data_IF_004281248181
#
_entry.id   IF_004281248181
#
_cell.length_a   1.000
_cell.length_b   1.000
_cell.length_c   1.000
_cell.angle_alpha   90.00
_cell.angle_beta   90.00
_cell.angle_gamma   90.00
#
_symmetry.space_group_name_H-M   'P 1'
#
loop_
_entity.id
_entity.type
_entity.pdbx_description
1 polymer ?
#
# COMPACT_ATOMS: atom_id res chain seq x y z
N UNK A 1 -18.76 5.33 -15.36
CA UNK A 1 -18.20 4.94 -14.95
C UNK A 1 -16.90 5.60 -14.51
N UNK A 2 -16.67 6.47 -13.79
CA UNK A 2 -15.25 6.75 -13.23
C UNK A 2 -14.33 6.32 -12.66
N UNK A 3 -12.85 5.91 -13.05
CA UNK A 3 -12.23 5.67 -11.69
C UNK A 3 -10.83 6.47 -11.81
N UNK A 4 -10.66 6.88 -10.73
CA UNK A 4 -9.67 7.62 -10.22
C UNK A 4 -8.96 6.95 -9.19
N UNK A 5 -7.62 6.50 -9.81
CA UNK A 5 -6.51 5.57 -8.91
C UNK A 5 -5.51 7.20 -8.16
N UNK A 6 -5.29 6.81 -7.08
CA UNK A 6 -4.67 7.12 -5.66
C UNK A 6 -3.42 6.62 -5.61
N UNK A 7 -2.09 6.68 -6.55
CA UNK A 7 -0.81 6.15 -5.98
C UNK A 7 -0.08 6.98 -4.83
N UNK A 8 0.43 5.76 -4.05
CA UNK A 8 0.87 5.94 -2.61
C UNK A 8 2.57 6.02 -3.07
N UNK A 9 3.16 6.88 -2.82
CA UNK A 9 4.76 6.51 -2.82
C UNK A 9 5.19 7.07 -1.57
N UNK A 10 4.34 7.36 -0.24
CA UNK A 10 5.36 7.78 0.67
C UNK A 10 4.13 7.50 1.78
N UNK A 11 4.56 6.74 2.89
CA UNK A 11 3.41 6.20 3.69
C UNK A 11 3.50 7.30 4.85
N UNK A 12 2.86 8.24 5.11
CA UNK A 12 3.44 9.57 5.55
C UNK A 12 1.82 10.46 5.82
N UNK A 13 2.30 11.55 6.61
CA UNK A 13 0.42 12.17 7.26
C UNK A 13 0.45 13.01 6.00
N UNK A 14 1.10 13.44 5.08
CA UNK A 14 1.17 14.44 3.82
C UNK A 14 0.15 13.63 3.09
N UNK A 15 0.38 12.09 2.51
CA UNK A 15 -0.39 11.03 1.25
C UNK A 15 -1.90 10.78 2.40
N UNK A 16 -1.99 10.83 3.88
CA UNK A 16 -3.19 10.27 4.21
C UNK A 16 -4.43 11.72 3.95
N UNK A 17 -3.68 12.90 4.34
CA UNK A 17 -4.32 13.52 4.03
C UNK A 17 -4.52 14.23 2.52
N UNK A 18 -3.94 14.29 1.69
CA UNK A 18 -4.31 14.08 0.37
C UNK A 18 -4.80 13.00 0.16
N UNK A 19 -4.83 11.63 0.64
CA UNK A 19 -6.04 10.59 0.19
C UNK A 19 -7.51 11.24 0.29
N UNK A 20 -7.42 11.64 1.54
CA UNK A 20 -8.51 11.95 2.22
C UNK A 20 -9.34 12.75 1.31
N UNK A 21 -8.40 13.86 1.17
CA UNK A 21 -9.02 15.44 0.18
C UNK A 21 -9.63 14.49 -0.95
N UNK A 22 -8.95 13.73 -1.30
CA UNK A 22 -9.31 13.28 -2.76
C UNK A 22 -10.44 12.29 -2.78
N UNK A 23 -10.96 11.40 -2.18
CA UNK A 23 -12.18 10.70 -1.09
C UNK A 23 -13.50 11.77 -0.71
N UNK A 24 -12.84 12.88 -0.30
CA UNK A 24 -14.17 13.95 -0.03
C UNK A 24 -14.32 14.60 -1.01
N UNK A 25 -13.79 14.91 -2.06
CA UNK A 25 -13.95 15.89 -3.21
C UNK A 25 -15.11 14.75 -4.13
N UNK A 26 -14.24 13.78 -4.20
CA UNK A 26 -15.10 12.68 -5.92
C UNK A 26 -16.39 11.85 -4.96
N UNK A 27 -16.63 11.64 -3.66
CA UNK A 27 -17.46 11.43 -3.04
C UNK A 27 -17.71 10.04 -4.06
N UNK A 28 -16.91 9.17 -3.83
CA UNK A 28 -17.05 7.16 -4.42
C UNK A 28 -18.03 6.54 -4.36
N UNK A 29 -18.62 5.77 -5.08
CA UNK A 29 -20.00 4.83 -4.81
C UNK A 29 -19.33 3.85 -4.53
N UNK A 30 -18.19 3.43 -4.52
CA UNK A 30 -17.31 2.47 -4.19
C UNK A 30 -15.34 2.25 -4.04
N UNK A 31 -14.96 2.31 -3.03
CA UNK A 31 -13.73 2.21 -2.79
C UNK A 31 -12.74 0.90 -2.64
N UNK A 32 -11.73 0.83 -3.63
CA UNK A 32 -10.48 -0.19 -3.43
C UNK A 32 -9.65 0.24 -3.30
N UNK A 33 -8.92 -0.91 -2.44
CA UNK A 33 -7.94 -0.79 -1.70
C UNK A 33 -6.61 -1.97 -1.90
N UNK A 34 -5.84 -1.51 -2.23
CA UNK A 34 -4.68 -2.26 -2.47
C UNK A 34 -4.36 -3.17 -0.95
N UNK A 35 -4.55 -4.47 -0.89
CA UNK A 35 -4.44 -5.76 -0.22
C UNK A 35 -5.14 -7.04 -0.29
N UNK A 36 -4.47 -8.02 0.11
CA UNK A 36 -4.71 -9.52 -0.13
C UNK A 36 -6.76 -9.42 -0.09
N UNK A 37 -7.23 -10.20 -1.15
CA UNK A 37 -8.33 -10.17 -0.80
C UNK A 37 -9.08 -11.53 -0.05
N UNK A 38 -8.53 -12.53 0.13
CA UNK A 38 -8.61 -12.99 1.11
C UNK A 38 -8.66 -12.41 3.27
N UNK A 39 -7.85 -11.34 3.26
CA UNK A 39 -7.97 -10.13 4.27
C UNK A 39 -9.42 -9.29 4.47
N UNK A 40 -10.23 -9.68 3.11
CA UNK A 40 -11.46 -8.29 3.38
C UNK A 40 -12.28 -8.94 4.31
N UNK A 41 -12.08 -9.39 5.18
CA UNK A 41 -13.11 -9.87 6.26
C UNK A 41 -12.65 -9.29 7.30
N UNK A 42 -11.61 -8.58 7.36
CA UNK A 42 -10.82 -7.97 8.85
C UNK A 42 -11.57 -6.62 8.90
N UNK A 43 -11.86 -5.71 7.30
CA UNK A 43 -11.98 -4.55 7.34
C UNK A 43 -13.37 -4.39 8.25
N UNK A 44 -14.16 -4.69 8.63
CA UNK A 44 -15.07 -4.34 9.75
C UNK A 44 -14.44 -4.26 10.97
N UNK A 45 -13.47 -5.10 11.19
CA UNK A 45 -12.95 -4.52 12.43
C UNK A 45 -11.91 -3.45 12.56
N UNK A 46 -11.73 -2.88 11.87
CA UNK A 46 -11.03 -1.53 11.49
C UNK A 46 -12.23 -0.26 12.31
N UNK A 47 -13.57 -0.73 11.85
CA UNK A 47 -14.52 0.22 12.75
C UNK A 47 -14.63 0.42 14.46
N UNK A 48 -13.90 -0.77 14.97
CA UNK A 48 -14.25 -1.17 16.46
C UNK A 48 -13.52 0.26 17.10
N UNK A 49 -13.83 0.69 17.65
CA UNK A 49 -13.69 1.69 18.92
C UNK A 49 -12.24 1.12 19.38
N UNK A 50 -12.15 0.22 19.86
CA UNK A 50 -10.75 -0.56 20.93
C UNK A 50 -9.70 -0.73 19.91
N UNK A 51 -9.64 -0.17 18.37
CA UNK A 51 -8.85 -0.44 17.66
C UNK A 51 -7.78 0.55 17.31
N UNK A 52 -6.91 0.58 18.21
CA UNK A 52 -6.22 1.87 17.02
C UNK A 52 -4.78 1.54 17.16
N UNK A 53 -4.62 2.33 16.02
CA UNK A 53 -3.08 2.03 15.13
C UNK A 53 -1.85 2.43 16.24
N UNK A 54 -0.79 1.90 16.28
CA UNK A 54 -0.33 0.82 15.57
C UNK A 54 -0.65 -0.34 15.08
N UNK A 55 -1.24 -1.36 14.19
CA UNK A 55 -1.76 -2.18 13.88
C UNK A 55 -1.63 -3.13 13.07
N UNK A 56 -1.55 -4.30 12.73
CA UNK A 56 -1.41 -5.44 11.69
C UNK A 56 -2.30 -6.06 11.71
N UNK A 57 -2.63 -6.39 10.44
CA UNK A 57 -3.17 -7.49 9.70
C UNK A 57 -1.91 -8.98 10.05
N UNK A 58 -2.66 -9.75 10.37
CA UNK A 58 -1.58 -10.81 10.32
C UNK A 58 -2.12 -11.87 9.35
N UNK A 59 -1.79 -12.46 8.12
CA UNK A 59 -2.44 -13.30 7.10
C UNK A 59 -1.39 -14.54 7.61
N UNK A 60 -1.70 -15.81 7.60
CA UNK A 60 -0.51 -17.16 7.86
C UNK A 60 -0.78 -18.29 7.26
N UNK A 61 -0.21 -18.75 6.84
CA UNK A 61 -0.80 -20.46 6.74
C UNK A 61 -0.92 -21.22 7.99
N UNK A 62 -1.97 -21.40 7.64
CA UNK A 62 -2.10 -22.55 9.65
C UNK A 62 -1.39 -23.62 9.34
N UNK A 63 -1.03 -24.19 8.26
CA UNK A 63 -0.11 -25.67 7.90
C UNK A 63 1.10 -25.63 8.26
N UNK A 64 2.00 -24.01 7.97
CA UNK A 64 3.04 -23.82 7.97
C UNK A 64 3.18 -22.13 8.22
N UNK A 65 3.34 -22.17 9.96
CA UNK A 65 4.03 -20.68 10.49
C UNK A 65 4.54 -19.84 9.92
N UNK A 66 5.80 -20.49 9.29
CA UNK A 66 6.91 -19.66 8.99
C UNK A 66 6.07 -18.52 7.72
N UNK A 67 5.13 -19.51 6.79
CA UNK A 67 4.58 -18.33 5.92
C UNK A 67 3.14 -17.32 6.65
N UNK A 68 3.92 -16.21 6.87
CA UNK A 68 2.81 -15.09 7.01
C UNK A 68 3.12 -13.55 6.40
N UNK A 69 2.34 -12.78 6.77
CA UNK A 69 2.66 -11.70 6.09
C UNK A 69 2.07 -10.49 7.04
N UNK A 70 2.61 -9.57 7.39
CA UNK A 70 2.48 -8.53 7.88
C UNK A 70 2.11 -7.51 7.27
N UNK A 71 1.12 -6.65 7.43
CA UNK A 71 0.45 -5.62 7.07
C UNK A 71 -0.12 -4.19 7.69
N UNK A 72 0.84 -3.56 8.65
CA UNK A 72 1.11 -2.65 9.45
C UNK A 72 0.12 -1.36 9.02
N UNK A 73 -0.38 -0.43 9.89
CA UNK A 73 -0.92 0.66 9.29
C UNK A 73 -1.06 1.32 10.81
N UNK A 74 -0.38 2.43 10.15
CA UNK A 74 -0.45 3.42 11.45
C UNK A 74 -1.31 4.78 11.56
N UNK A 75 -1.27 5.62 12.57
CA UNK A 75 -2.65 6.47 12.35
C UNK A 75 -2.45 7.19 10.56
N UNK A 76 -1.30 7.65 10.61
CA UNK A 76 -0.62 8.26 9.41
C UNK A 76 -0.52 7.06 7.86
N UNK A 77 -1.34 6.13 7.84
CA UNK A 77 -1.10 5.43 6.75
C UNK A 77 -2.41 5.68 5.55
N UNK A 78 -2.36 6.00 4.51
CA UNK A 78 -2.87 6.52 3.49
C UNK A 78 -4.10 5.24 3.79
N UNK A 79 -3.89 4.06 3.11
CA UNK A 79 -4.59 2.97 3.56
C UNK A 79 -5.90 2.69 4.57
N UNK A 80 -5.13 2.50 5.91
CA UNK A 80 -6.21 2.71 7.28
C UNK A 80 -7.17 4.22 7.06
N UNK A 81 -6.34 5.47 6.71
CA UNK A 81 -7.49 6.55 6.66
C UNK A 81 -8.54 6.29 5.69
N UNK A 82 -8.02 5.65 4.23
CA UNK A 82 -8.96 5.61 3.35
C UNK A 82 -10.05 4.52 3.97
N UNK A 83 -9.95 3.10 4.58
CA UNK A 83 -10.43 2.23 5.15
C UNK A 83 -11.67 2.88 6.27
N UNK A 84 -11.18 3.55 7.09
CA UNK A 84 -12.08 4.10 8.39
C UNK A 84 -12.94 5.60 7.95
N UNK A 85 -12.35 6.13 6.49
CA UNK A 85 -13.31 7.06 5.86
C UNK A 85 -14.77 6.48 4.89
N UNK A 86 -14.16 5.57 4.08
CA UNK A 86 -15.53 4.33 3.60
C UNK A 86 -16.47 4.24 4.89
N UNK A 87 -15.89 3.06 5.75
CA UNK A 87 -16.47 2.94 6.76
C UNK A 87 -18.00 3.85 7.50
N UNK A 88 -16.88 5.19 7.40
CA UNK A 88 -17.58 6.03 8.22
C UNK A 88 -18.80 7.13 7.00
N UNK A 89 -18.38 6.65 5.94
CA UNK A 89 -19.56 7.11 5.08
C UNK A 89 -20.84 6.00 4.25
N UNK A 90 -19.90 4.92 5.14
CA UNK A 90 -20.70 3.92 4.61
C UNK A 90 -20.68 3.64 2.77
N UNK A 91 -19.74 3.84 2.14
CA UNK A 91 -19.16 3.55 1.10
C UNK A 91 -18.84 2.03 1.34
N UNK A 92 -19.14 1.10 0.03
CA UNK A 92 -18.58 0.09 -0.45
C UNK A 92 -16.62 0.06 -0.46
N UNK A 93 -16.36 -1.13 0.53
CA UNK A 93 -14.69 -0.95 0.07
C UNK A 93 -14.57 -2.54 0.31
N UNK A 94 -13.59 -2.86 -0.77
CA UNK A 94 -13.11 -4.26 -0.97
C UNK A 94 -11.09 -3.92 -1.19
N UNK A 95 -11.30 -5.09 -1.21
CA UNK A 95 -9.79 -5.54 -1.57
C UNK A 95 -9.23 -6.08 -2.66
N UNK A 96 -8.23 -5.58 -3.41
CA UNK A 96 -8.17 -5.85 -5.17
C UNK A 96 -6.60 -6.86 -5.08
N UNK A 97 -6.43 -6.91 -4.55
CA UNK A 97 -4.98 -8.11 -5.01
C UNK A 97 -5.14 -9.27 -4.42
N UNK A 98 -4.12 -10.29 -5.04
CA UNK A 98 -4.28 -11.79 -4.85
C UNK A 98 -4.30 -12.05 -3.63
N UNK A 99 -5.38 -13.04 -3.31
CA UNK A 99 -5.16 -13.66 -1.96
C UNK A 99 -3.79 -14.09 -1.47
N UNK A 100 -3.69 -13.78 -0.37
CA UNK A 100 -2.08 -14.14 0.39
C UNK A 100 -1.51 -15.68 0.10
N UNK A 101 -2.95 -16.36 0.35
CA UNK A 101 -3.02 -18.25 -0.21
C UNK A 101 -1.82 -18.60 -0.94
N UNK A 102 -2.16 -17.78 -2.65
CA UNK A 102 -1.35 -18.08 -4.15
C UNK A 102 -0.03 -17.11 -3.20
N UNK A 103 0.44 -16.34 -2.50
CA UNK A 103 1.67 -15.94 -1.84
C UNK A 103 2.12 -17.13 -1.29
N UNK A 104 1.52 -17.91 -0.61
CA UNK A 104 2.56 -19.00 0.35
C UNK A 104 2.29 -20.15 -0.38
N UNK A 105 1.67 -20.69 -1.36
CA UNK A 105 1.42 -21.81 -2.62
C UNK A 105 2.79 -21.36 -3.70
N UNK A 106 3.28 -20.39 -3.92
CA UNK A 106 4.65 -20.44 -4.86
C UNK A 106 5.26 -21.29 -4.51
N UNK A 107 6.07 -22.23 -4.94
CA UNK A 107 6.74 -23.23 -4.72
C UNK A 107 7.98 -22.95 -5.12
N UNK A 108 8.16 -22.27 -6.25
CA UNK A 108 9.54 -21.38 -6.68
C UNK A 108 9.74 -20.54 -6.79
N UNK A 109 10.89 -19.48 -6.67
CA UNK A 109 11.66 -18.35 -7.15
C UNK A 109 11.13 -18.58 -8.47
N UNK A 110 10.26 -17.74 -8.71
CA UNK A 110 10.06 -16.92 -10.41
C UNK A 110 10.82 -17.07 -11.32
N UNK A 111 11.09 -17.96 -12.49
CA UNK A 111 12.15 -17.70 -13.37
C UNK A 111 13.09 -16.82 -12.95
N UNK A 112 14.76 -15.96 -12.50
CA UNK A 112 15.24 -15.28 -12.65
C UNK A 112 15.01 -14.96 -14.71
N UNK A 113 13.87 -13.89 -14.71
CA UNK A 113 14.00 -12.60 -16.09
C UNK A 113 15.51 -12.97 -16.12
N UNK A 114 16.07 -13.24 -16.94
CA UNK A 114 17.37 -12.74 -17.51
C UNK A 114 16.94 -11.53 -18.54
N UNK A 115 16.82 -10.68 -18.13
CA UNK A 115 16.48 -9.73 -18.92
C UNK A 115 17.41 -9.67 -19.67
N UNK A 116 18.04 -9.38 -21.03
CA UNK A 116 19.07 -8.93 -21.64
C UNK A 116 19.31 -7.35 -21.31
N UNK A 117 20.18 -6.80 -20.66
CA UNK A 117 20.30 -6.10 -19.95
C UNK A 117 21.52 -5.78 -20.50
N UNK A 118 21.80 -4.78 -21.61
CA UNK A 118 23.08 -4.19 -22.44
C UNK A 118 23.34 -3.33 -21.31
N UNK A 119 24.68 -3.76 -21.27
CA UNK A 119 25.99 -2.88 -20.36
C UNK A 119 25.24 -1.33 -19.93
N UNK A 120 24.83 -0.36 -19.70
CA UNK A 120 24.75 0.55 -19.82
C UNK A 120 25.91 1.72 -20.19
N UNK A 121 26.47 2.33 -21.28
CA UNK A 121 27.38 2.62 -21.34
C UNK A 121 27.73 2.97 -19.95
N UNK A 122 29.29 3.10 -19.16
CA UNK A 122 29.74 4.18 -18.11
C UNK A 122 29.55 5.14 -18.22
N UNK A 123 28.59 6.66 -18.21
CA UNK A 123 28.55 7.31 -18.06
C UNK A 123 29.68 8.15 -17.19
N UNK A 124 30.74 8.61 -17.56
CA UNK A 124 31.50 9.29 -16.64
C UNK A 124 30.43 10.16 -15.70
N UNK A 125 30.12 10.25 -14.42
CA UNK A 125 29.75 11.38 -13.96
C UNK A 125 29.86 12.54 -14.31
N UNK A 126 29.38 12.95 -14.81
CA UNK A 126 29.81 14.63 -14.65
C UNK A 126 30.22 15.13 -12.94
N UNK A 127 31.86 15.92 -13.31
CA UNK A 127 32.32 15.69 -11.97
C UNK A 127 31.29 16.47 -11.19
N UNK A 128 31.71 16.77 -9.62
CA UNK A 128 31.10 17.32 -8.90
C UNK A 128 30.39 18.71 -9.25
N UNK A 129 28.76 18.51 -9.22
CA UNK A 129 28.23 19.68 -9.94
C UNK A 129 28.16 20.22 -8.42
N UNK A 130 28.67 21.42 -7.67
CA UNK A 130 28.60 21.71 -6.34
C UNK A 130 27.34 22.41 -6.61
N UNK A 131 27.26 21.89 -4.95
CA UNK A 131 25.46 21.55 -4.08
C UNK A 131 25.05 23.02 -4.60
N UNK A 132 24.01 23.31 -5.47
CA UNK A 132 23.43 24.65 -5.16
C UNK A 132 22.87 25.51 -4.02
N UNK A 133 22.60 24.38 -3.14
CA UNK A 133 22.79 24.86 -1.53
C UNK A 133 23.77 25.37 -0.70
N UNK A 134 24.84 25.16 -1.27
CA UNK A 134 25.83 25.68 -0.60
C UNK A 134 26.56 26.82 -0.95
N UNK A 135 25.56 27.52 -2.05
CA UNK A 135 25.47 29.10 -2.30
C UNK A 135 24.74 29.81 -1.33
N UNK A 136 23.69 28.83 -0.26
CA UNK A 136 23.13 29.80 0.43
C UNK A 136 23.52 29.57 1.88
N UNK A 137 24.47 29.08 2.19
CA UNK A 137 25.40 29.63 3.77
C UNK A 137 26.03 30.53 3.98
#
# INVERSE_FOLDING_TARGET
MEIKLIGIRHHGPGSARATLQVLTDAEPDCLLVEAPADAEGLIASIGDAGLDPPVAMLLYNPKDFQQAIYLPFAAFSPEWQAMRFALQQEIPIRFMDLPAGMLFSAEEEPPQLQLPLEPIPEQQAPGWVDDPLSAIA
#
